data_IF_071895079423
#
_entry.id   IF_071895079423
#
_cell.length_a   1.000
_cell.length_b   1.000
_cell.length_c   1.000
_cell.angle_alpha   90.00
_cell.angle_beta   90.00
_cell.angle_gamma   90.00
#
_symmetry.space_group_name_H-M   'P 1'
#
loop_
_entity.id
_entity.type
_entity.pdbx_description
1 polymer ?
#
# COMPACT_ATOMS: atom_id res chain seq x y z
N UNK A 1 -1.86 -5.52 13.90
CA UNK A 1 -1.08 -4.56 13.29
C UNK A 1 -1.58 -3.26 13.40
N UNK A 2 -0.88 -1.93 13.26
CA UNK A 2 -0.99 -0.76 13.63
C UNK A 2 -1.42 -0.15 12.01
N UNK A 3 -1.84 1.50 12.11
CA UNK A 3 -2.58 2.07 10.69
C UNK A 3 -1.06 2.41 9.88
N UNK A 4 -1.14 1.95 8.90
CA UNK A 4 -0.03 2.06 7.67
C UNK A 4 0.09 3.68 7.70
N UNK A 5 1.90 4.18 7.38
CA UNK A 5 1.92 5.13 7.29
C UNK A 5 2.91 5.22 6.25
N UNK A 6 2.92 6.52 5.45
CA UNK A 6 4.01 6.91 4.88
C UNK A 6 5.36 7.26 5.15
N UNK A 7 6.44 6.67 4.86
CA UNK A 7 7.57 7.68 5.65
C UNK A 7 8.64 7.39 4.64
N UNK A 8 9.95 8.27 5.05
CA UNK A 8 10.91 7.89 4.84
C UNK A 8 12.24 7.32 5.35
N UNK A 9 12.51 6.20 4.75
CA UNK A 9 12.98 4.94 5.35
C UNK A 9 14.82 5.32 6.61
N UNK A 10 14.66 4.58 7.28
CA UNK A 10 15.47 5.00 7.92
C UNK A 10 17.00 3.94 7.65
N UNK A 11 16.35 2.66 6.47
CA UNK A 11 17.38 1.24 6.00
C UNK A 11 17.47 0.42 7.27
N UNK A 12 16.71 0.37 8.11
CA UNK A 12 17.03 -0.73 9.09
C UNK A 12 15.76 -1.61 9.27
N UNK A 13 14.74 -0.69 8.39
CA UNK A 13 13.40 -1.59 8.28
C UNK A 13 13.49 -2.98 7.48
N UNK A 14 12.76 -4.31 7.91
CA UNK A 14 12.18 -5.11 7.01
C UNK A 14 11.61 -5.17 5.74
N UNK A 15 12.08 -5.73 5.25
CA UNK A 15 11.22 -5.62 4.25
C UNK A 15 10.83 -7.29 3.46
N UNK A 16 10.35 -8.52 3.95
CA UNK A 16 9.97 -9.34 3.32
C UNK A 16 9.44 -9.39 2.20
N UNK A 17 10.02 -10.22 1.32
CA UNK A 17 9.71 -10.73 0.26
C UNK A 17 10.19 -11.97 -0.61
N UNK A 18 10.60 -12.00 -1.95
CA UNK A 18 10.98 -13.29 -2.87
C UNK A 18 11.88 -12.98 -3.77
N UNK A 19 12.89 -13.71 -3.59
CA UNK A 19 14.18 -13.28 -4.73
C UNK A 19 14.50 -15.00 -5.08
N UNK A 20 14.48 -15.20 -6.54
CA UNK A 20 14.48 -16.60 -7.17
C UNK A 20 14.05 -17.31 -6.75
N UNK A 21 12.71 -17.09 -6.33
CA UNK A 21 11.50 -18.06 -5.60
C UNK A 21 11.60 -18.58 -3.99
N UNK A 22 12.12 -17.82 -3.49
CA UNK A 22 12.85 -17.95 -1.33
C UNK A 22 12.43 -17.17 -1.22
N UNK A 23 11.79 -16.93 -0.07
CA UNK A 23 11.32 -16.32 1.02
C UNK A 23 13.08 -15.34 1.02
N UNK A 24 13.15 -13.80 1.38
CA UNK A 24 14.21 -13.37 1.86
C UNK A 24 13.70 -11.95 2.45
N UNK A 25 14.51 -11.33 2.96
CA UNK A 25 14.72 -10.08 3.82
C UNK A 25 15.76 -9.35 2.95
N UNK A 26 14.94 -7.92 2.77
CA UNK A 26 15.46 -7.18 2.37
C UNK A 26 15.44 -5.89 3.49
N UNK A 27 16.14 -4.59 2.74
CA UNK A 27 16.30 -3.42 4.12
C UNK A 27 16.39 -1.95 2.61
N UNK A 28 15.11 -1.64 3.00
CA UNK A 28 15.16 0.09 1.93
C UNK A 28 16.15 0.88 2.07
N UNK A 29 16.94 1.36 1.70
CA UNK A 29 17.65 2.37 1.27
C UNK A 29 17.43 3.11 2.01
N UNK A 30 18.05 3.90 3.02
CA UNK A 30 17.57 5.22 3.64
C UNK A 30 17.47 6.62 2.72
N UNK A 31 16.26 6.88 3.33
CA UNK A 31 15.71 8.29 2.50
C UNK A 31 14.46 7.71 1.40
N UNK A 32 14.83 6.31 1.12
CA UNK A 32 13.47 5.76 0.55
C UNK A 32 12.21 6.10 0.63
N UNK A 33 11.03 6.47 0.08
CA UNK A 33 9.44 6.16 0.58
C UNK A 33 9.03 4.95 0.44
N UNK A 34 8.81 4.63 1.67
CA UNK A 34 8.48 3.77 2.01
C UNK A 34 6.42 3.67 2.87
N UNK A 35 5.68 2.53 2.43
CA UNK A 35 4.77 2.40 3.49
C UNK A 35 5.35 1.04 4.21
N UNK A 36 4.90 1.38 5.32
CA UNK A 36 4.87 0.59 6.89
C UNK A 36 4.17 0.66 7.80
N UNK A 37 3.76 -0.44 8.54
CA UNK A 37 3.21 -0.61 9.90
C UNK A 37 4.00 -0.71 11.32
N UNK A 38 3.61 -1.21 12.29
CA UNK A 38 4.58 -1.60 13.11
C UNK A 38 5.53 -3.12 13.51
N UNK A 39 4.61 -3.90 11.99
CA UNK A 39 5.62 -4.70 11.71
C UNK A 39 6.69 -4.88 10.89
N UNK A 40 6.83 -3.75 9.81
CA UNK A 40 7.54 -3.68 8.72
C UNK A 40 7.35 -2.99 7.74
N UNK A 41 7.83 -2.68 6.62
CA UNK A 41 7.90 -2.21 5.42
C UNK A 41 6.26 -3.43 4.65
N UNK A 42 5.71 -2.40 4.26
CA UNK A 42 4.33 -2.96 3.40
C UNK A 42 4.40 -2.87 1.72
N UNK A 43 5.00 -1.66 1.31
CA UNK A 43 5.63 -1.41 0.18
C UNK A 43 6.70 -0.38 0.35
N UNK A 44 7.58 -0.51 -1.08
CA UNK A 44 8.64 -0.02 -0.93
C UNK A 44 8.62 0.89 -2.32
N UNK A 45 9.42 2.17 -2.45
CA UNK A 45 9.41 2.84 -3.28
C UNK A 45 7.99 3.42 -3.93
N UNK A 46 7.71 4.27 -3.31
CA UNK A 46 6.11 4.27 -3.09
C UNK A 46 5.26 2.96 -3.26
N UNK A 47 4.08 2.95 -4.15
CA UNK A 47 3.40 1.79 -4.43
C UNK A 47 3.67 0.85 -4.83
N UNK A 48 5.15 1.01 -5.20
CA UNK A 48 5.83 0.17 -6.76
C UNK A 48 5.61 -1.37 -6.05
N UNK A 49 6.39 -2.10 -5.15
CA UNK A 49 7.19 -3.35 -5.16
C UNK A 49 6.45 -3.85 -3.42
N UNK A 50 5.50 -4.62 -3.00
CA UNK A 50 4.86 -4.93 -1.89
C UNK A 50 5.62 -6.25 -1.34
N UNK A 51 5.38 -6.22 -0.19
CA UNK A 51 5.82 -6.86 0.45
C UNK A 51 5.07 -8.71 0.19
N UNK A 52 5.54 -9.94 0.75
CA UNK A 52 4.84 -10.94 1.16
C UNK A 52 3.78 -10.97 2.25
N UNK A 53 3.71 -10.33 3.25
CA UNK A 53 3.09 -10.66 4.31
C UNK A 53 1.87 -10.11 3.96
N UNK A 54 1.65 -8.61 3.16
CA UNK A 54 0.20 -8.08 3.30
C UNK A 54 -0.53 -9.10 1.44
N UNK A 55 0.34 -9.62 1.48
CA UNK A 55 -0.38 -10.22 -0.06
C UNK A 55 -1.68 -10.83 0.19
N UNK A 56 -2.58 -10.72 -1.16
CA UNK A 56 -3.67 -10.88 -1.48
C UNK A 56 -4.04 -12.32 -1.25
N UNK A 57 -5.04 -13.29 -1.43
CA UNK A 57 -5.02 -14.63 -1.23
C UNK A 57 -6.04 -15.21 -1.21
N UNK A 58 -6.94 -16.13 -1.70
CA UNK A 58 -8.38 -16.56 -1.82
C UNK A 58 -8.49 -16.46 -0.41
N UNK A 59 -8.08 -16.75 0.70
CA UNK A 59 -8.59 -16.72 2.02
C UNK A 59 -9.12 -14.92 2.80
N UNK A 60 -8.61 -13.98 1.80
CA UNK A 60 -8.73 -12.51 2.06
C UNK A 60 -9.80 -12.21 2.16
N UNK A 61 -10.23 -11.48 3.34
CA UNK A 61 -11.33 -11.02 3.69
C UNK A 61 -11.51 -9.30 3.72
N UNK A 62 -10.66 -8.41 3.79
CA UNK A 62 -10.32 -7.69 4.49
C UNK A 62 -9.62 -6.78 3.53
N UNK A 63 -9.36 -6.03 2.49
CA UNK A 63 -7.95 -5.54 2.07
C UNK A 63 -8.15 -3.91 2.57
N UNK A 64 -6.65 -3.62 2.13
CA UNK A 64 -6.64 -1.90 2.39
C UNK A 64 -6.05 -1.78 0.59
N UNK A 65 -6.54 -0.69 0.01
CA UNK A 65 -5.38 -0.35 -1.10
C UNK A 65 -5.53 1.16 -0.79
N UNK A 66 -3.94 1.50 -0.77
CA UNK A 66 -3.19 2.44 -1.64
C UNK A 66 -3.32 3.05 -2.49
N UNK A 67 -3.29 4.56 -3.09
CA UNK A 67 -3.32 4.64 -4.10
C UNK A 67 -2.76 6.24 -3.51
N UNK A 68 -1.10 6.31 -4.23
CA UNK A 68 -0.38 7.45 -4.10
C UNK A 68 -0.70 8.30 -5.58
N UNK A 69 -0.83 9.67 -5.69
CA UNK A 69 -0.61 10.34 -6.69
C UNK A 69 1.14 11.15 -6.77
N UNK A 70 0.87 11.57 -7.90
CA UNK A 70 2.24 12.38 -8.13
C UNK A 70 2.38 13.39 -9.25
N UNK A 71 2.33 14.62 -9.22
CA UNK A 71 2.05 15.41 -10.57
C UNK A 71 2.63 14.43 -12.06
N UNK A 72 1.59 14.95 -12.82
CA UNK A 72 0.55 16.07 -13.22
C UNK A 72 -0.98 15.07 -12.83
N UNK A 73 -0.99 13.99 -11.61
CA UNK A 73 -2.07 13.65 -11.39
C UNK A 73 -2.58 14.66 -9.73
N UNK A 74 -3.60 14.79 -10.34
CA UNK A 74 -4.21 15.88 -9.13
C UNK A 74 -5.13 15.01 -8.24
N UNK A 75 -5.64 16.15 -6.97
CA UNK A 75 -6.34 15.26 -6.27
C UNK A 75 -7.75 14.84 -7.15
N UNK A 76 -8.08 15.57 -7.83
CA UNK A 76 -9.68 15.14 -8.84
C UNK A 76 -8.97 13.82 -9.24
N UNK A 77 -8.09 13.70 -9.70
CA UNK A 77 -8.29 12.20 -10.81
C UNK A 77 -7.07 11.02 -9.64
N UNK A 78 -6.89 11.84 -8.91
CA UNK A 78 -6.46 10.73 -7.79
C UNK A 78 -7.97 9.96 -6.92
N UNK A 79 -8.72 10.71 -6.64
CA UNK A 79 -10.50 10.77 -6.27
C UNK A 79 -11.08 9.69 -7.29
N UNK A 80 -10.77 10.44 -8.75
CA UNK A 80 -11.52 9.65 -9.44
C UNK A 80 -11.28 7.90 -10.13
N UNK A 81 -10.13 7.48 -9.24
CA UNK A 81 -9.60 6.23 -9.80
C UNK A 81 -9.88 5.72 -8.46
N UNK A 82 -10.19 5.91 -6.96
CA UNK A 82 -10.49 5.71 -5.65
C UNK A 82 -12.12 5.34 -6.01
N UNK A 83 -12.68 5.85 -6.68
CA UNK A 83 -14.49 6.14 -6.88
C UNK A 83 -13.99 4.84 -7.85
N UNK A 84 -13.61 4.54 -9.08
CA UNK A 84 -13.93 3.64 -9.90
C UNK A 84 -13.34 2.48 -8.89
N UNK A 85 -12.22 2.23 -8.58
CA UNK A 85 -11.95 0.90 -7.70
C UNK A 85 -13.26 0.67 -6.62
N UNK A 86 -13.30 1.31 -6.14
CA UNK A 86 -14.90 1.08 -5.26
C UNK A 86 -15.98 0.75 -6.17
N UNK A 87 -16.28 1.18 -7.15
CA UNK A 87 -17.41 0.68 -7.85
C UNK A 87 -16.92 -1.04 -8.47
N UNK A 88 -15.80 -1.10 -9.19
CA UNK A 88 -15.63 -2.52 -9.39
C UNK A 88 -15.57 -3.62 -8.16
N UNK A 89 -15.07 -2.99 -6.95
CA UNK A 89 -15.44 -3.60 -5.57
C UNK A 89 -16.95 -4.30 -5.48
N UNK A 90 -18.05 -2.98 -5.67
CA UNK A 90 -19.11 -3.51 -5.55
C UNK A 90 -19.98 -4.45 -6.54
N UNK A 91 -19.29 -4.22 -7.50
CA UNK A 91 -20.16 -4.96 -8.58
C UNK A 91 -19.14 -6.38 -8.31
N UNK A 92 -18.05 -6.60 -8.19
CA UNK A 92 -17.83 -7.96 -7.90
C UNK A 92 -18.32 -8.58 -5.98
N UNK A 93 -18.90 -8.02 -5.88
CA UNK A 93 -18.96 -8.59 -3.95
C UNK A 93 -20.77 -7.54 -3.58
N UNK A 94 -21.70 -8.21 -3.53
CA UNK A 94 -22.62 -7.36 -2.96
C UNK A 94 -22.80 -7.13 -1.61
N UNK A 95 -22.11 -7.92 -1.04
CA UNK A 95 -21.51 -7.86 0.39
C UNK A 95 -20.56 -7.08 1.12
N UNK A 96 -19.66 -6.23 0.10
CA UNK A 96 -18.56 -5.60 0.81
C UNK A 96 -18.90 -4.56 0.85
N UNK A 97 -18.03 -3.76 2.18
CA UNK A 97 -18.74 -2.60 2.77
C UNK A 97 -17.12 -1.94 2.70
N UNK A 98 -17.22 -1.04 2.40
CA UNK A 98 -16.05 0.03 1.83
C UNK A 98 -16.16 1.34 2.78
N UNK A 99 -14.82 1.94 2.66
CA UNK A 99 -14.57 3.04 3.52
C UNK A 99 -13.22 3.80 2.88
N UNK A 100 -13.04 5.00 2.65
CA UNK A 100 -12.20 5.52 1.92
C UNK A 100 -11.29 7.04 2.74
N UNK A 101 -10.48 7.59 2.28
CA UNK A 101 -10.02 8.84 3.08
C UNK A 101 -8.80 8.88 1.83
N UNK A 102 -8.96 10.23 1.55
CA UNK A 102 -7.70 11.13 0.92
C UNK A 102 -7.16 11.77 2.15
N UNK A 103 -5.53 11.57 1.81
CA UNK A 103 -4.65 11.98 3.06
C UNK A 103 -4.07 12.63 2.46
N UNK A 104 -3.80 13.49 2.97
CA UNK A 104 -3.05 15.51 2.39
C UNK A 104 -1.47 15.10 2.49
N UNK A 105 -0.66 15.86 2.07
CA UNK A 105 0.81 16.05 2.43
C UNK A 105 0.59 16.57 3.53
N UNK A 106 1.38 16.61 4.51
CA UNK A 106 1.63 17.49 5.65
C UNK A 106 2.29 18.74 5.07
N UNK A 107 1.72 19.72 5.76
CA UNK A 107 1.99 21.15 4.89
C UNK A 107 3.09 21.84 5.38
#
# INVERSE_FOLDING_TARGET
>A
MGAARLVRAEGDETFETTAGGEPVVEHPSPGEVVWRDEAGVTCRRWNWRQCTRTRLTHATTRAMFVLDALGPMDDTALKAAGDHLMEALTDAGPGVTLASRLVGAAA
#
